data_IF_216884924562
#
_entry.id   IF_216884924562
#
_cell.length_a   1.000
_cell.length_b   1.000
_cell.length_c   1.000
_cell.angle_alpha   90.00
_cell.angle_beta   90.00
_cell.angle_gamma   90.00
#
_symmetry.space_group_name_H-M   'P 1'
#
loop_
_entity.id
_entity.type
_entity.pdbx_description
1 polymer ?
#
# COMPACT_ATOMS: atom_id res chain seq x y z
N UNK A 1 1.52 -9.97 -9.24
CA UNK A 1 0.34 -10.67 -9.96
C UNK A 1 -0.60 -10.99 -8.63
N UNK A 2 -1.42 -10.39 -7.72
CA UNK A 2 -2.21 -10.54 -7.17
C UNK A 2 -3.93 -10.21 -7.47
N UNK A 3 -4.35 -9.28 -8.13
CA UNK A 3 -5.19 -8.46 -8.23
C UNK A 3 -5.93 -9.19 -9.53
N UNK A 4 -5.47 -10.04 -10.41
CA UNK A 4 -6.18 -10.44 -11.71
C UNK A 4 -7.21 -11.64 -11.06
N UNK A 5 -7.16 -12.62 -9.56
CA UNK A 5 -7.33 -13.22 -8.52
C UNK A 5 -8.72 -12.88 -8.18
N UNK A 6 -8.93 -11.76 -7.90
CA UNK A 6 -10.40 -11.27 -7.50
C UNK A 6 -11.31 -10.80 -8.67
N UNK A 7 -10.57 -10.72 -10.11
CA UNK A 7 -11.72 -10.21 -11.69
C UNK A 7 -12.46 -11.28 -11.47
N UNK A 8 -12.48 -12.68 -11.65
CA UNK A 8 -13.32 -13.85 -11.67
C UNK A 8 -14.83 -13.42 -10.36
N UNK A 9 -14.59 -13.05 -9.41
CA UNK A 9 -15.28 -12.67 -8.34
C UNK A 9 -15.99 -11.69 -8.86
N UNK A 10 -15.45 -10.33 -9.65
CA UNK A 10 -16.37 -9.15 -10.03
C UNK A 10 -17.02 -9.71 -10.96
N UNK A 11 -17.10 -10.84 -11.92
CA UNK A 11 -17.91 -10.63 -13.20
C UNK A 11 -18.86 -11.63 -12.98
N UNK A 12 -18.39 -12.32 -11.59
CA UNK A 12 -19.90 -13.66 -11.21
C UNK A 12 -20.73 -12.16 -10.33
N UNK A 13 -20.45 -11.53 -9.70
CA UNK A 13 -21.38 -10.68 -9.77
C UNK A 13 -21.86 -9.55 -10.75
N UNK A 14 -21.49 -9.42 -11.85
CA UNK A 14 -22.15 -8.82 -12.80
C UNK A 14 -22.83 -9.65 -13.49
N UNK A 15 -23.02 -10.80 -13.52
CA UNK A 15 -23.73 -11.85 -14.23
C UNK A 15 -25.46 -11.50 -13.95
N UNK A 16 -25.83 -11.63 -12.68
CA UNK A 16 -27.19 -11.45 -12.13
C UNK A 16 -27.76 -9.93 -12.98
N UNK A 17 -27.04 -8.95 -13.13
CA UNK A 17 -27.43 -8.02 -13.66
C UNK A 17 -27.84 -7.62 -15.09
N UNK A 18 -26.78 -8.68 -16.08
CA UNK A 18 -26.54 -9.05 -17.60
C UNK A 18 -28.25 -9.34 -17.36
N UNK A 19 -28.33 -10.66 -16.22
CA UNK A 19 -29.91 -11.08 -17.02
C UNK A 19 -31.01 -10.45 -16.39
N UNK A 20 -30.93 -9.65 -15.65
CA UNK A 20 -32.20 -8.85 -14.78
C UNK A 20 -31.82 -8.29 -15.90
N UNK A 21 -31.34 -6.93 -16.52
CA UNK A 21 -31.12 -6.18 -17.87
C UNK A 21 -31.61 -6.67 -18.90
N UNK A 22 -31.21 -8.08 -19.25
CA UNK A 22 -32.04 -8.81 -20.80
C UNK A 22 -33.21 -9.32 -20.04
N UNK A 23 -34.22 -9.40 -19.09
CA UNK A 23 -35.64 -9.54 -18.67
C UNK A 23 -36.40 -8.61 -19.00
N UNK A 24 -35.74 -7.25 -18.49
CA UNK A 24 -36.48 -5.72 -18.31
C UNK A 24 -36.32 -4.83 -19.38
N UNK A 25 -35.28 -4.93 -20.30
CA UNK A 25 -35.26 -4.34 -21.81
C UNK A 25 -35.51 -4.94 -22.96
N UNK A 26 -36.15 -6.81 -22.57
CA UNK A 26 -36.24 -7.60 -23.63
C UNK A 26 -37.73 -6.90 -23.93
N UNK A 27 -38.61 -6.10 -24.00
CA UNK A 27 -39.86 -5.53 -24.08
C UNK A 27 -39.85 -4.84 -25.21
N UNK A 28 -38.93 -3.72 -25.32
CA UNK A 28 -39.59 -2.54 -26.08
C UNK A 28 -39.07 -3.00 -27.78
N UNK A 29 -38.12 -4.08 -27.92
CA UNK A 29 -37.68 -4.06 -29.68
C UNK A 29 -37.16 -5.50 -30.18
N UNK A 30 -37.62 -6.60 -29.44
CA UNK A 30 -37.54 -7.90 -29.50
C UNK A 30 -36.42 -7.92 -28.48
N UNK A 31 -36.33 -9.45 -27.90
CA UNK A 31 -35.63 -9.83 -26.94
C UNK A 31 -33.71 -9.63 -27.63
N UNK A 32 -33.05 -8.57 -27.17
CA UNK A 32 -31.68 -8.67 -27.86
C UNK A 32 -30.80 -9.73 -27.55
N UNK A 33 -29.82 -9.95 -28.18
CA UNK A 33 -28.78 -11.50 -27.94
C UNK A 33 -28.76 -10.74 -26.64
N UNK A 34 -28.11 -12.07 -26.21
CA UNK A 34 -27.58 -12.09 -24.57
C UNK A 34 -26.09 -10.80 -24.90
N UNK A 35 -25.53 -11.46 -25.74
CA UNK A 35 -24.07 -9.90 -25.93
C UNK A 35 -24.20 -9.25 -26.33
N UNK A 36 -25.94 -8.55 -26.99
CA UNK A 36 -26.26 -6.98 -26.89
C UNK A 36 -26.28 -6.49 -25.72
N UNK A 37 -27.41 -7.26 -25.01
CA UNK A 37 -27.25 -6.62 -23.48
C UNK A 37 -26.35 -6.72 -22.55
N UNK A 38 -25.35 -7.14 -22.86
CA UNK A 38 -23.91 -7.66 -21.97
C UNK A 38 -23.17 -6.26 -22.11
N UNK A 39 -23.12 -5.63 -23.69
CA UNK A 39 -22.22 -4.70 -24.14
C UNK A 39 -23.19 -3.71 -23.64
N UNK A 40 -24.35 -3.45 -23.64
CA UNK A 40 -25.43 -2.38 -23.31
C UNK A 40 -25.32 -2.18 -21.45
N UNK A 41 -24.78 -3.43 -20.83
CA UNK A 41 -24.84 -3.38 -19.56
C UNK A 41 -23.31 -3.17 -18.93
N UNK A 42 -22.42 -3.17 -20.15
CA UNK A 42 -20.93 -2.36 -19.16
C UNK A 42 -21.14 -1.02 -20.20
N UNK A 43 -21.71 -0.75 -20.89
CA UNK A 43 -21.83 0.56 -21.48
C UNK A 43 -22.55 1.65 -20.17
N UNK A 44 -23.55 0.82 -19.34
CA UNK A 44 -24.34 1.44 -18.36
C UNK A 44 -23.13 1.40 -17.22
N UNK A 45 -22.44 0.58 -16.94
CA UNK A 45 -21.04 0.30 -15.87
C UNK A 45 -20.31 1.73 -16.38
N UNK A 46 -19.79 1.91 -17.58
CA UNK A 46 -18.74 3.18 -17.85
C UNK A 46 -19.54 4.28 -17.35
N UNK A 47 -20.72 4.41 -16.73
CA UNK A 47 -21.83 5.60 -16.93
C UNK A 47 -22.38 6.48 -18.08
N UNK A 48 -21.97 5.64 -19.00
CA UNK A 48 -22.71 6.17 -20.13
C UNK A 48 -24.72 5.67 -20.43
N UNK A 49 -25.41 6.76 -20.19
CA UNK A 49 -26.73 6.57 -19.95
C UNK A 49 -27.45 6.92 -21.10
N UNK A 50 -27.99 6.49 -22.12
CA UNK A 50 -28.59 7.22 -23.10
C UNK A 50 -29.75 6.78 -22.58
N UNK A 51 -30.81 7.81 -21.84
CA UNK A 51 -32.02 8.53 -21.66
C UNK A 51 -33.23 9.06 -22.78
N UNK A 52 -32.61 8.74 -23.78
CA UNK A 52 -33.50 9.69 -24.43
C UNK A 52 -34.02 8.23 -25.45
N UNK A 53 -33.77 7.22 -25.83
CA UNK A 53 -33.49 6.48 -27.17
C UNK A 53 -34.51 5.00 -26.85
N UNK A 54 -34.27 4.43 -25.20
CA UNK A 54 -34.50 2.97 -25.46
C UNK A 54 -34.31 2.41 -23.93
N UNK A 55 -34.67 2.94 -22.99
CA UNK A 55 -34.64 2.56 -21.65
C UNK A 55 -36.03 2.89 -20.27
N UNK A 56 -36.77 3.24 -20.68
CA UNK A 56 -38.54 3.11 -19.85
C UNK A 56 -39.54 3.68 -20.59
N UNK A 57 -40.13 2.17 -21.34
CA UNK A 57 -41.24 2.49 -21.89
C UNK A 57 -42.68 2.43 -20.61
N UNK A 58 -41.61 1.68 -19.45
CA UNK A 58 -42.53 1.72 -18.22
C UNK A 58 -41.82 1.45 -16.88
N UNK A 59 -41.93 2.76 -16.75
CA UNK A 59 -40.95 3.59 -15.22
C UNK A 59 -41.82 2.72 -14.14
N UNK A 60 -41.26 1.47 -14.11
CA UNK A 60 -42.15 0.74 -12.77
C UNK A 60 -41.09 0.77 -11.73
N UNK A 61 -41.67 0.90 -10.44
CA UNK A 61 -41.09 0.70 -9.04
C UNK A 61 -39.37 0.39 -8.94
N UNK A 62 -39.66 -1.00 -9.59
CA UNK A 62 -38.48 -2.62 -10.04
C UNK A 62 -37.30 -1.84 -10.67
N UNK A 63 -37.78 -1.28 -11.58
CA UNK A 63 -36.85 -0.15 -12.74
C UNK A 63 -35.83 0.38 -12.23
N UNK A 64 -36.77 1.17 -11.35
CA UNK A 64 -35.50 2.36 -10.68
C UNK A 64 -34.56 2.09 -9.64
N UNK A 65 -35.29 0.60 -8.99
CA UNK A 65 -34.89 -0.41 -7.51
C UNK A 65 -33.81 -0.58 -8.54
N UNK A 66 -33.75 -1.84 -9.11
CA UNK A 66 -32.69 -2.12 -10.13
C UNK A 66 -31.82 -1.59 -10.62
N UNK A 67 -31.55 -0.70 -11.19
CA UNK A 67 -31.03 0.26 -11.74
C UNK A 67 -29.94 0.93 -10.57
N UNK A 68 -31.00 1.24 -9.32
CA UNK A 68 -30.00 2.06 -8.15
C UNK A 68 -28.96 0.90 -7.47
N UNK A 69 -29.68 -0.21 -7.45
CA UNK A 69 -29.00 -1.39 -6.93
C UNK A 69 -27.45 -1.90 -7.51
N UNK A 70 -27.32 -1.87 -8.80
CA UNK A 70 -26.58 -1.84 -9.86
C UNK A 70 -25.67 -0.86 -9.66
N UNK A 71 -25.84 0.67 -9.82
CA UNK A 71 -24.69 1.87 -9.64
C UNK A 71 -24.05 1.65 -8.52
N UNK A 72 -24.85 1.07 -7.38
CA UNK A 72 -24.32 1.58 -5.83
C UNK A 72 -23.45 0.02 -5.77
N UNK A 73 -23.78 -1.11 -7.13
CA UNK A 73 -22.42 -2.40 -6.45
C UNK A 73 -21.87 -2.03 -7.44
N UNK A 74 -21.71 -1.39 -8.83
CA UNK A 74 -20.48 -1.16 -9.46
C UNK A 74 -20.13 0.07 -8.99
N UNK A 75 -20.32 1.15 -8.49
CA UNK A 75 -19.82 2.11 -7.36
C UNK A 75 -18.77 1.26 -6.53
N UNK A 76 -19.42 0.32 -5.52
CA UNK A 76 -18.01 -0.08 -4.36
C UNK A 76 -17.48 -1.31 -5.08
N UNK A 77 -17.47 -1.61 -5.88
CA UNK A 77 -16.80 -2.95 -6.69
C UNK A 77 -15.89 -1.88 -7.13
N UNK A 78 -15.78 -0.95 -8.30
CA UNK A 78 -14.85 0.01 -8.92
C UNK A 78 -13.64 0.45 -8.17
N UNK A 79 -14.48 0.97 -6.81
CA UNK A 79 -13.62 1.66 -5.49
C UNK A 79 -12.51 0.66 -5.28
N UNK A 80 -13.34 -0.74 -4.53
CA UNK A 80 -12.57 -1.52 -4.45
C UNK A 80 -11.61 -2.16 -4.97
N UNK A 81 -11.76 -2.47 -6.42
CA UNK A 81 -10.86 -2.70 -7.43
C UNK A 81 -9.48 -1.62 -7.45
N UNK A 82 -10.20 -0.33 -7.48
CA UNK A 82 -9.01 1.00 -7.68
C UNK A 82 -8.16 0.87 -6.77
N UNK A 83 -8.59 1.03 -5.13
CA UNK A 83 -7.98 1.19 -4.27
C UNK A 83 -7.16 0.01 -4.10
N UNK A 84 -7.54 -1.85 -4.52
CA UNK A 84 -6.78 -2.87 -4.62
C UNK A 84 -5.90 -2.68 -5.37
N UNK A 85 -5.45 -2.00 -6.61
CA UNK A 85 -4.86 -1.87 -7.37
C UNK A 85 -3.97 -0.59 -7.22
N UNK A 86 -4.16 0.42 -6.83
CA UNK A 86 -3.18 1.09 -6.15
C UNK A 86 -2.09 1.05 -5.06
N UNK A 87 -2.89 0.04 -4.13
CA UNK A 87 -1.92 -0.54 -2.91
C UNK A 87 -1.22 -1.27 -3.25
N UNK A 88 -1.30 -2.32 -4.41
CA UNK A 88 -0.64 -3.94 -4.53
C UNK A 88 0.59 -3.11 -5.71
N UNK A 89 0.80 -2.06 -5.87
CA UNK A 89 1.64 -1.55 -6.40
C UNK A 89 2.79 -0.52 -5.54
N UNK A 90 1.71 0.08 -3.73
CA UNK A 90 2.63 0.52 -3.20
C UNK A 90 3.25 -0.25 -2.59
N UNK A 91 2.76 -1.18 -1.82
CA UNK A 91 3.21 -2.35 -1.32
C UNK A 91 4.75 -2.81 -2.19
N UNK A 92 4.14 -3.19 -3.08
CA UNK A 92 5.60 -3.87 -3.74
C UNK A 92 6.62 -2.76 -3.64
N UNK A 93 6.70 -1.76 -3.68
CA UNK A 93 7.69 -0.52 -3.71
C UNK A 93 8.25 -0.83 -2.65
N UNK A 94 7.06 -0.47 -1.27
CA UNK A 94 7.59 -0.75 -0.24
C UNK A 94 8.63 -1.98 0.16
N UNK A 95 8.27 -2.93 0.60
CA UNK A 95 9.00 -4.28 0.37
C UNK A 95 10.05 -4.28 -0.41
N UNK A 96 9.85 -4.11 -1.33
CA UNK A 96 11.83 -3.40 -2.42
C UNK A 96 12.52 -2.69 -1.70
N UNK A 97 11.93 -1.37 -1.41
CA UNK A 97 12.46 -0.50 -0.45
C UNK A 97 13.03 -0.79 0.87
N UNK A 98 12.44 -1.39 1.62
CA UNK A 98 12.49 -2.29 2.82
C UNK A 98 13.62 -3.17 2.71
N UNK A 99 13.92 -4.15 1.78
CA UNK A 99 14.82 -4.90 1.73
C UNK A 99 15.93 -3.89 1.54
N UNK A 100 15.95 -2.88 0.79
CA UNK A 100 17.09 -2.33 -0.08
C UNK A 100 17.88 -1.64 1.38
N UNK A 101 16.61 -0.66 2.20
CA UNK A 101 17.00 -0.37 3.39
C UNK A 101 18.13 -1.04 4.23
N UNK A 102 17.78 -2.45 4.43
CA UNK A 102 18.46 -3.37 5.21
C UNK A 102 19.69 -3.45 4.45
N UNK A 103 19.72 -3.60 2.88
CA UNK A 103 21.15 -4.06 2.49
C UNK A 103 21.80 -2.83 2.64
N UNK A 104 21.19 -1.45 2.34
CA UNK A 104 22.07 -0.26 3.06
C UNK A 104 23.20 -0.28 3.87
N UNK A 105 22.17 -0.56 5.23
CA UNK A 105 22.85 -0.28 6.70
C UNK A 105 23.43 -1.03 6.98
N UNK A 106 23.97 -2.46 6.11
CA UNK A 106 24.68 -3.53 5.79
C UNK A 106 25.87 -3.17 5.25
N UNK A 107 25.86 -2.93 4.35
CA UNK A 107 26.99 -2.57 3.05
C UNK A 107 27.41 -1.57 4.01
N UNK A 108 26.69 -0.08 4.52
CA UNK A 108 27.55 1.16 5.07
C UNK A 108 28.54 0.81 6.65
N UNK A 109 27.72 -0.33 7.43
CA UNK A 109 28.87 -1.08 8.47
C UNK A 109 29.72 -1.58 7.62
N UNK A 110 29.39 -2.49 7.05
CA UNK A 110 30.67 -3.12 6.48
C UNK A 110 31.93 -2.18 5.50
N UNK A 111 31.39 -1.48 5.17
CA UNK A 111 32.48 -0.10 5.19
C UNK A 111 32.95 0.62 5.83
N UNK A 112 32.40 1.13 6.98
CA UNK A 112 33.02 1.33 7.95
C UNK A 112 34.26 0.12 8.51
N UNK A 113 33.61 -1.08 8.89
CA UNK A 113 34.51 -2.27 9.42
C UNK A 113 35.52 -1.95 8.95
N UNK A 114 35.65 -2.00 7.53
CA UNK A 114 37.12 -2.10 6.58
C UNK A 114 37.77 -1.07 6.82
N UNK A 115 37.56 0.19 6.81
CA UNK A 115 38.23 1.41 7.17
C UNK A 115 38.87 1.48 8.71
N UNK A 116 37.94 0.67 9.41
CA UNK A 116 38.44 0.74 11.28
C UNK A 116 39.70 -0.07 11.22
N UNK A 117 40.60 0.22 12.36
CA UNK A 117 41.90 -0.40 12.52
C UNK A 117 41.39 -1.62 13.58
N UNK A 118 42.36 -2.48 13.71
CA UNK A 118 42.00 -3.68 14.25
C UNK A 118 42.03 -3.34 15.71
N UNK A 119 43.34 -2.42 16.45
CA UNK A 119 42.98 -2.44 17.90
C UNK A 119 41.79 -1.51 18.18
N UNK A 120 41.30 -0.50 17.50
CA UNK A 120 40.28 0.24 17.77
C UNK A 120 38.88 -0.83 17.08
N UNK A 121 38.39 -2.18 16.29
CA UNK A 121 37.47 -2.70 16.33
C UNK A 121 37.79 -3.84 17.54
N UNK A 122 38.85 -4.33 18.42
CA UNK A 122 38.64 -5.07 19.11
C UNK A 122 38.57 -4.18 20.16
N UNK A 123 38.75 -2.97 20.71
CA UNK A 123 37.60 -2.44 21.79
C UNK A 123 36.58 -2.10 21.83
N UNK A 124 36.03 -1.22 20.43
CA UNK A 124 34.82 -1.20 20.24
C UNK A 124 33.44 -2.07 20.61
N UNK A 125 33.83 -3.35 20.16
CA UNK A 125 33.57 -4.93 20.67
C UNK A 125 33.09 -5.31 21.32
N UNK A 126 34.55 -5.28 22.43
CA UNK A 126 34.15 -5.27 23.64
C UNK A 126 33.70 -4.27 24.72
N UNK A 127 33.30 -3.21 23.87
CA UNK A 127 32.43 -2.24 25.09
C UNK A 127 31.01 -2.24 24.61
N UNK A 128 30.96 -2.66 23.28
CA UNK A 128 29.07 -3.34 22.88
C UNK A 128 29.11 -4.60 23.33
N UNK A 129 29.77 -5.40 24.01
CA UNK A 129 29.26 -6.62 24.10
C UNK A 129 28.93 -6.56 26.08
N UNK A 130 29.70 -5.31 26.17
CA UNK A 130 28.89 -5.43 27.79
C UNK A 130 27.94 -4.34 27.78
N UNK A 131 27.08 -3.52 26.42
CA UNK A 131 25.95 -2.90 26.63
C UNK A 131 24.57 -3.33 26.24
N UNK A 132 24.75 -4.74 25.55
CA UNK A 132 24.21 -6.14 24.99
C UNK A 132 23.57 -6.72 26.64
N UNK A 133 23.42 -6.02 27.37
CA UNK A 133 22.73 -6.45 28.58
C UNK A 133 21.08 -5.94 28.95
N UNK A 134 20.32 -7.00 28.43
CA UNK A 134 18.33 -7.06 28.12
C UNK A 134 18.13 -6.09 29.23
N UNK A 135 18.49 -5.99 30.33
CA UNK A 135 17.68 -5.67 31.98
C UNK A 135 17.64 -4.13 32.31
N UNK A 136 18.60 -3.34 31.35
CA UNK A 136 18.70 -1.45 32.11
C UNK A 136 18.19 -0.90 30.69
N UNK A 137 17.23 0.31 31.13
CA UNK A 137 16.81 1.44 30.90
C UNK A 137 17.83 2.12 29.62
N UNK A 138 17.15 2.17 28.33
CA UNK A 138 17.54 2.22 27.33
C UNK A 138 17.96 3.76 27.09
N UNK A 139 17.45 4.51 27.99
CA UNK A 139 17.49 6.01 27.63
C UNK A 139 18.95 6.94 28.30
N UNK A 140 19.93 6.36 29.09
CA UNK A 140 20.95 7.03 29.86
C UNK A 140 21.87 5.92 29.36
N UNK A 141 21.91 4.99 28.88
CA UNK A 141 22.81 3.93 28.13
C UNK A 141 23.85 4.48 26.85
N UNK A 142 22.66 5.33 25.97
CA UNK A 142 22.73 5.41 24.94
C UNK A 142 24.11 6.58 25.05
N UNK A 143 23.98 7.63 25.88
CA UNK A 143 24.70 8.82 26.02
C UNK A 143 25.92 8.57 26.58
N UNK A 144 25.89 7.43 27.99
CA UNK A 144 27.56 7.46 28.77
C UNK A 144 28.17 6.34 27.74
N UNK A 145 27.68 5.46 26.97
CA UNK A 145 28.19 4.39 26.45
C UNK A 145 28.98 5.43 25.19
N UNK A 146 27.99 6.33 24.20
CA UNK A 146 28.61 6.74 23.54
C UNK A 146 29.68 8.25 23.84
N UNK A 147 29.70 8.74 24.77
CA UNK A 147 30.34 9.45 25.61
C UNK A 147 31.65 8.50 26.20
N UNK A 148 31.13 7.40 26.61
CA UNK A 148 32.79 6.79 26.58
C UNK A 148 33.43 6.19 25.07
N UNK A 149 32.55 5.94 24.55
CA UNK A 149 33.47 5.73 22.98
C UNK A 149 33.78 6.72 22.45
N UNK A 150 33.27 8.30 22.12
CA UNK A 150 34.25 9.35 21.37
C UNK A 150 35.32 9.72 22.36
N UNK A 151 35.37 9.50 23.67
CA UNK A 151 36.38 9.85 24.54
C UNK A 151 37.61 8.87 24.48
N UNK A 152 37.45 7.26 23.87
CA UNK A 152 38.59 6.66 23.28
C UNK A 152 38.67 6.84 21.98
N UNK A 153 37.87 7.39 21.20
CA UNK A 153 37.92 7.77 19.50
C UNK A 153 39.41 8.90 20.09
N UNK A 154 39.76 9.84 20.87
CA UNK A 154 40.34 11.03 20.94
C UNK A 154 39.79 12.29 20.14
N UNK A 155 38.68 12.37 19.85
CA UNK A 155 37.82 13.45 19.32
C UNK A 155 37.88 14.64 20.77
N UNK A 156 37.98 15.46 20.65
CA UNK A 156 37.96 16.42 21.08
C UNK A 156 37.11 16.97 21.87
N UNK A 157 36.91 17.24 22.95
CA UNK A 157 35.32 17.85 24.01
C UNK A 157 34.73 18.66 23.15
N UNK A 158 35.31 19.60 22.40
CA UNK A 158 34.68 20.82 21.72
C UNK A 158 33.72 19.92 20.26
N UNK A 159 34.40 19.07 20.07
CA UNK A 159 33.57 18.60 18.74
C UNK A 159 32.02 17.97 19.38
N UNK A 160 32.29 17.05 20.74
CA UNK A 160 30.87 16.45 21.51
C UNK A 160 29.99 17.79 21.53
N UNK A 161 30.62 19.15 22.06
CA UNK A 161 29.47 20.29 22.67
C UNK A 161 28.52 20.26 21.63
N UNK A 162 29.25 20.99 19.79
CA UNK A 162 28.67 21.20 18.85
C UNK A 162 27.22 20.02 18.51
N UNK A 163 27.78 18.49 18.46
CA UNK A 163 26.67 17.57 17.92
C UNK A 163 25.85 17.49 18.91
N UNK A 164 25.75 17.45 20.14
CA UNK A 164 24.89 17.50 21.09
C UNK A 164 24.34 18.68 21.19
N UNK A 165 24.79 19.55 20.87
CA UNK A 165 23.69 21.17 20.92
C UNK A 165 22.29 20.53 19.77
N UNK A 166 23.14 20.52 18.11
CA UNK A 166 21.87 19.91 17.22
C UNK A 166 21.16 18.86 17.07
N UNK A 167 21.29 17.84 18.62
CA UNK A 167 20.44 17.20 19.00
C UNK A 167 20.20 17.30 20.13
N UNK A 168 19.67 18.25 20.95
CA UNK A 168 19.05 18.87 22.17
C UNK A 168 17.94 20.00 22.06
N UNK A 169 18.61 20.78 20.35
CA UNK A 169 17.76 21.82 20.11
C UNK A 169 18.13 23.50 21.49
N UNK A 170 19.18 23.45 21.25
CA UNK A 170 19.81 24.57 22.77
C UNK A 170 21.12 24.90 21.65
#
# INVERSE_FOLDING_TARGET
>A
MSFLRFAPVFVMFLLPFVVSFHVLLGEERGLPSFFATLIRTLVMMIGEFDYEDSVVPKATLLTYTMFFLFLFTVTVFLMNLLIGLAVSDTTRTLEKASRTRTRLQIETIQHVETIMPETLRRKCWRGFRKLKDPERDEHWLSIAGFRQCFRWLGLSKNAMRQEMSIYLGI
#
